data_IF_856603612804
#
_entry.id   IF_856603612804
#
_cell.length_a   1.000
_cell.length_b   1.000
_cell.length_c   1.000
_cell.angle_alpha   90.00
_cell.angle_beta   90.00
_cell.angle_gamma   90.00
#
_symmetry.space_group_name_H-M   'P 1'
#
loop_
_entity.id
_entity.type
_entity.pdbx_description
1 polymer ?
#
# COMPACT_ATOMS: atom_id res chain seq x y z
N UNK A 1 11.06 -28.91 2.04
CA UNK A 1 11.80 -27.93 1.94
C UNK A 1 11.19 -26.61 1.35
N UNK A 2 10.57 -26.03 1.63
CA UNK A 2 10.04 -24.64 1.13
C UNK A 2 11.44 -23.45 0.96
N UNK A 3 11.41 -23.54 -0.20
CA UNK A 3 12.66 -22.39 -0.23
C UNK A 3 12.41 -20.82 0.60
N UNK A 4 13.53 -20.76 1.48
CA UNK A 4 13.25 -20.13 2.08
C UNK A 4 13.20 -18.14 1.55
N UNK A 5 12.76 -17.54 1.46
CA UNK A 5 12.30 -16.58 1.16
C UNK A 5 13.26 -15.80 1.98
N UNK A 6 14.56 -15.72 1.84
CA UNK A 6 15.82 -15.27 2.34
C UNK A 6 16.38 -14.46 0.54
N UNK A 7 16.22 -13.27 0.52
CA UNK A 7 16.92 -12.29 -0.43
C UNK A 7 16.25 -11.42 -1.24
N UNK A 8 14.79 -11.13 -1.24
CA UNK A 8 13.80 -9.85 -1.57
C UNK A 8 14.13 -9.07 -0.20
N UNK A 9 14.93 -8.49 0.10
CA UNK A 9 14.60 -6.95 0.79
C UNK A 9 13.04 -6.25 0.08
N UNK A 10 12.26 -7.17 -0.34
CA UNK A 10 10.93 -6.65 -1.07
C UNK A 10 10.54 -5.50 -0.49
N UNK A 11 11.00 -4.40 -1.37
CA UNK A 11 10.47 -2.82 -0.97
C UNK A 11 9.44 -2.88 -0.92
N UNK A 12 8.62 -2.17 -0.18
CA UNK A 12 7.66 -1.86 0.50
C UNK A 12 6.52 -1.01 -0.73
N UNK A 13 5.63 -1.17 -1.25
CA UNK A 13 4.80 -0.47 -2.14
C UNK A 13 4.52 1.10 -1.76
N UNK A 14 4.59 1.28 -0.70
CA UNK A 14 5.18 2.67 -0.50
C UNK A 14 6.29 2.91 -0.86
N UNK A 15 7.22 2.55 -0.38
CA UNK A 15 8.90 2.39 -1.25
C UNK A 15 8.49 2.66 -2.68
N UNK A 16 8.00 1.38 -3.57
CA UNK A 16 8.10 1.88 -4.71
C UNK A 16 7.04 2.80 -5.59
N UNK A 17 6.11 3.42 -4.40
CA UNK A 17 5.60 4.56 -5.21
C UNK A 17 6.11 6.04 -4.49
N UNK A 18 6.70 5.83 -3.63
CA UNK A 18 7.32 7.04 -3.64
C UNK A 18 8.93 7.14 -4.56
N UNK A 19 9.57 6.29 -4.57
CA UNK A 19 10.48 6.67 -5.45
C UNK A 19 10.20 7.00 -6.91
N UNK A 20 8.58 6.13 -7.66
CA UNK A 20 8.55 6.24 -8.33
C UNK A 20 7.97 8.29 -8.84
N UNK A 21 7.27 8.69 -8.09
CA UNK A 21 7.16 9.84 -7.66
C UNK A 21 8.15 10.85 -7.56
N UNK A 22 8.83 10.43 -6.84
CA UNK A 22 10.08 11.44 -6.78
C UNK A 22 10.87 11.61 -8.26
N UNK A 23 11.00 10.32 -9.05
CA UNK A 23 11.51 10.42 -10.23
C UNK A 23 10.61 11.27 -11.22
N UNK A 24 8.77 11.14 -11.15
CA UNK A 24 8.01 11.85 -11.47
C UNK A 24 8.64 13.69 -11.87
N UNK A 25 8.69 13.76 -10.31
CA UNK A 25 9.05 15.16 -10.24
C UNK A 25 10.50 15.38 -10.64
N UNK A 26 11.71 14.80 -11.32
CA UNK A 26 12.88 15.10 -11.15
C UNK A 26 13.34 15.12 -12.51
N UNK A 27 12.24 13.83 -13.00
CA UNK A 27 12.61 13.46 -14.72
C UNK A 27 11.67 14.89 -15.64
N UNK A 28 11.99 15.44 -16.40
CA UNK A 28 10.68 16.42 -17.71
C UNK A 28 10.49 14.93 -18.82
N UNK A 29 11.32 14.30 -19.14
CA UNK A 29 10.58 13.42 -19.88
C UNK A 29 10.92 11.59 -19.45
N UNK A 30 9.80 10.99 -19.10
CA UNK A 30 9.48 9.83 -18.73
C UNK A 30 8.19 9.27 -19.87
N UNK A 31 8.67 7.99 -19.93
CA UNK A 31 7.56 6.73 -20.66
C UNK A 31 6.17 6.83 -20.74
N UNK A 32 4.91 8.19 -20.83
CA UNK A 32 4.33 8.27 -20.01
C UNK A 32 3.13 7.40 -20.47
N UNK A 33 3.01 6.57 -21.62
CA UNK A 33 2.22 5.66 -22.45
C UNK A 33 2.39 4.29 -21.40
N UNK A 34 3.84 3.86 -20.67
CA UNK A 34 4.20 2.65 -20.32
C UNK A 34 3.58 2.92 -18.86
N UNK A 35 3.75 3.76 -18.03
CA UNK A 35 3.39 4.45 -16.67
C UNK A 35 2.11 4.24 -16.36
N UNK A 36 1.29 4.57 -17.61
CA UNK A 36 0.02 4.90 -16.77
C UNK A 36 -0.74 3.36 -17.29
N UNK A 37 -0.15 2.98 -18.50
CA UNK A 37 -0.52 1.30 -18.06
C UNK A 37 -0.18 0.72 -16.94
N UNK A 38 1.68 0.79 -16.51
CA UNK A 38 1.62 0.52 -15.35
C UNK A 38 0.73 0.85 -13.88
N UNK A 39 0.69 2.45 -13.96
CA UNK A 39 -0.55 2.32 -12.86
C UNK A 39 -1.74 2.21 -13.06
N UNK A 40 -2.21 2.08 -14.32
CA UNK A 40 -3.56 1.23 -14.19
C UNK A 40 -3.46 -0.24 -14.23
N UNK A 41 -2.41 -0.85 -14.01
CA UNK A 41 -2.76 -2.59 -13.72
C UNK A 41 -2.34 -2.22 -12.11
N UNK A 42 -2.00 -1.36 -11.06
CA UNK A 42 -1.75 -1.34 -10.02
C UNK A 42 -3.09 -1.15 -8.93
N UNK A 43 -3.44 -0.43 -9.64
CA UNK A 43 -5.05 0.15 -9.32
C UNK A 43 -5.95 -0.84 -9.56
N UNK A 44 -6.00 -1.45 -10.40
CA UNK A 44 -6.84 -2.92 -10.82
C UNK A 44 -5.97 -4.34 -9.45
N UNK A 45 -4.89 -3.90 -8.93
CA UNK A 45 -4.73 -4.62 -7.90
C UNK A 45 -5.01 -4.28 -6.91
N UNK A 46 -4.78 -3.49 -6.63
CA UNK A 46 -5.50 -2.43 -5.32
C UNK A 46 -7.14 -3.06 -5.57
N UNK A 47 -7.71 -2.82 -6.10
CA UNK A 47 -9.21 -2.61 -6.28
C UNK A 47 -9.60 -4.24 -5.86
N UNK A 48 -8.70 -5.41 -6.75
CA UNK A 48 -9.50 -6.48 -6.15
C UNK A 48 -9.01 -6.97 -4.92
N UNK A 49 -7.81 -6.30 -4.51
CA UNK A 49 -7.61 -6.81 -2.62
C UNK A 49 -8.53 -6.32 -1.84
N UNK A 50 -9.20 -5.10 -2.31
CA UNK A 50 -10.12 -4.20 -1.80
C UNK A 50 -11.44 -4.97 -1.97
N UNK A 51 -11.83 -5.62 -3.32
CA UNK A 51 -12.81 -6.15 -3.12
C UNK A 51 -12.99 -7.09 -2.12
N UNK A 52 -12.22 -8.56 -2.19
CA UNK A 52 -11.87 -9.16 -0.95
C UNK A 52 -11.93 -8.87 0.30
N UNK A 53 -11.68 -7.71 0.53
CA UNK A 53 -12.26 -7.46 2.03
C UNK A 53 -13.71 -6.50 2.36
N UNK A 54 -14.37 -6.71 1.28
CA UNK A 54 -15.72 -6.49 1.43
C UNK A 54 -16.27 -7.24 2.58
N UNK A 55 -16.51 -8.36 2.61
CA UNK A 55 -17.13 -9.45 3.77
C UNK A 55 -16.52 -9.20 4.97
N UNK A 56 -17.45 -9.76 5.63
CA UNK A 56 -17.24 -9.39 6.98
C UNK A 56 -16.32 -9.89 7.52
N UNK A 57 -15.17 -9.41 8.48
CA UNK A 57 -14.21 -9.59 9.08
C UNK A 57 -14.26 -10.80 9.91
N UNK A 58 -13.69 -11.87 10.43
CA UNK A 58 -13.53 -12.82 11.31
C UNK A 58 -13.92 -11.81 13.18
N UNK A 59 -14.31 -12.76 13.71
CA UNK A 59 -14.59 -12.15 15.33
C UNK A 59 -13.03 -12.14 15.87
N UNK A 60 -12.63 -10.33 16.19
CA UNK A 60 -11.44 -10.06 16.50
C UNK A 60 -10.88 -9.47 15.39
N UNK A 61 -10.85 -9.47 13.81
CA UNK A 61 -10.16 -9.17 12.98
C UNK A 61 -10.77 -7.84 12.58
N UNK A 62 -12.10 -7.16 12.94
CA UNK A 62 -12.52 -6.14 12.72
C UNK A 62 -11.41 -5.50 12.75
N UNK A 63 -10.69 -4.62 13.31
CA UNK A 63 -9.49 -3.20 13.54
C UNK A 63 -8.42 -3.39 12.87
N UNK A 64 -8.07 -5.18 12.37
CA UNK A 64 -7.18 -5.10 11.14
C UNK A 64 -7.77 -4.81 9.75
N UNK A 65 -8.89 -5.88 9.48
CA UNK A 65 -9.31 -5.46 8.05
C UNK A 65 -9.80 -3.86 8.43
N UNK A 66 -10.30 -3.28 8.92
CA UNK A 66 -10.86 -1.58 8.87
C UNK A 66 -9.26 -0.66 8.60
N UNK A 67 -7.89 -1.14 8.97
CA UNK A 67 -6.72 -0.54 8.95
C UNK A 67 -6.30 -0.49 7.26
N UNK A 68 -6.54 -2.38 7.08
CA UNK A 68 -6.01 -2.41 5.87
C UNK A 68 -6.62 -1.98 4.64
N UNK A 69 -8.57 -2.11 4.81
CA UNK A 69 -9.09 -1.52 4.03
C UNK A 69 -8.83 0.55 3.44
N UNK A 70 -8.60 1.09 4.12
CA UNK A 70 -8.55 2.51 4.42
C UNK A 70 -6.75 2.85 4.15
N UNK A 71 -5.77 1.94 4.38
CA UNK A 71 -4.49 1.73 3.44
C UNK A 71 -4.56 1.32 2.08
N UNK A 72 -5.67 0.80 1.56
CA UNK A 72 -6.24 0.26 0.07
C UNK A 72 -6.25 1.53 -0.35
N UNK A 73 -7.29 2.22 -0.02
CA UNK A 73 -7.99 3.57 -0.19
C UNK A 73 -6.96 4.43 -0.21
N UNK A 74 -6.23 4.87 0.33
CA UNK A 74 -4.63 5.69 0.40
C UNK A 74 -3.98 5.44 -0.75
N UNK A 75 -3.66 4.11 -0.77
CA UNK A 75 -3.09 3.76 -2.21
C UNK A 75 -3.23 3.86 -3.58
N UNK A 76 -4.50 3.75 -3.44
CA UNK A 76 -5.84 4.03 -4.53
C UNK A 76 -5.20 5.45 -4.75
N UNK A 77 -5.92 6.64 -3.84
CA UNK A 77 -5.41 8.53 -4.28
C UNK A 77 -3.97 8.55 -4.70
N UNK A 78 -3.12 7.81 -3.93
CA UNK A 78 -1.54 8.08 -4.71
C UNK A 78 -1.37 7.74 -5.63
N UNK A 79 -1.46 6.74 -6.18
CA UNK A 79 -1.84 5.89 -7.94
C UNK A 79 -2.77 6.92 -8.61
N UNK A 80 -3.51 7.37 -8.22
CA UNK A 80 -4.74 8.26 -9.30
C UNK A 80 -4.06 9.47 -9.29
N UNK A 81 -3.23 10.09 -8.07
CA UNK A 81 -2.67 11.42 -7.95
C UNK A 81 -1.56 10.96 -9.28
N UNK A 82 -0.83 10.06 -9.04
CA UNK A 82 0.30 9.62 -10.39
C UNK A 82 -0.29 9.94 -11.70
N UNK A 83 -1.63 9.14 -11.92
CA UNK A 83 -2.08 9.01 -13.42
C UNK A 83 -2.54 10.93 -13.77
N UNK A 84 -3.13 11.60 -12.54
CA UNK A 84 -3.28 13.01 -13.17
C UNK A 84 -2.34 13.44 -13.11
N UNK A 85 -1.21 13.47 -12.72
CA UNK A 85 -0.01 14.22 -13.16
C UNK A 85 0.52 14.05 -14.63
N UNK A 86 0.61 12.64 -14.84
CA UNK A 86 1.13 12.60 -16.30
C UNK A 86 0.04 13.35 -17.09
N UNK A 87 -1.54 13.14 -16.91
CA UNK A 87 -2.43 14.28 -17.70
C UNK A 87 -2.04 15.78 -17.68
N UNK A 88 -2.05 16.40 -16.29
CA UNK A 88 -1.76 17.16 -16.32
C UNK A 88 -1.06 17.80 -14.98
N UNK A 89 0.33 18.22 -15.24
CA UNK A 89 1.85 18.23 -13.72
C UNK A 89 1.25 19.04 -13.07
N UNK A 90 0.51 18.37 -12.00
CA UNK A 90 0.28 19.66 -10.96
C UNK A 90 1.72 18.66 -9.47
N UNK A 91 2.33 19.55 -9.68
CA UNK A 91 3.44 18.71 -8.11
C UNK A 91 2.68 18.66 -6.84
N UNK A 92 1.93 19.68 -6.52
CA UNK A 92 1.11 19.70 -5.56
C UNK A 92 0.18 18.62 -5.19
N UNK A 93 -0.59 18.05 -6.12
CA UNK A 93 -1.37 16.81 -6.41
C UNK A 93 -0.60 15.77 -6.23
N UNK A 94 0.54 15.33 -6.72
CA UNK A 94 1.48 14.73 -6.80
C UNK A 94 2.10 14.00 -5.47
N UNK A 95 2.46 15.59 -4.58
CA UNK A 95 3.58 15.43 -3.43
C UNK A 95 1.87 15.05 -2.64
N UNK A 96 0.81 15.24 -2.41
CA UNK A 96 -0.37 14.84 -1.37
C UNK A 96 -0.67 13.59 -1.52
N UNK A 97 -0.49 13.02 -3.15
CA UNK A 97 -0.74 11.73 -3.18
C UNK A 97 0.11 10.53 -2.39
N UNK A 98 1.82 11.41 -2.76
CA UNK A 98 2.68 10.44 -2.00
C UNK A 98 2.56 10.99 -0.51
N UNK A 99 2.30 11.91 0.09
CA UNK A 99 1.77 11.89 1.68
C UNK A 99 0.35 10.83 2.02
N UNK A 100 -0.35 10.26 1.09
CA UNK A 100 -1.38 9.36 1.08
C UNK A 100 -0.41 7.83 1.49
N UNK A 101 0.21 7.92 0.47
CA UNK A 101 1.18 6.37 0.78
C UNK A 101 2.05 6.47 1.87
N UNK A 102 2.60 7.41 2.48
CA UNK A 102 3.05 6.99 3.93
C UNK A 102 2.00 7.07 4.94
N UNK A 103 0.97 7.50 4.62
CA UNK A 103 -0.43 7.47 5.67
C UNK A 103 -0.57 5.77 5.66
N UNK A 104 -0.46 5.39 4.33
CA UNK A 104 -0.93 4.12 4.29
C UNK A 104 -0.43 3.33 4.95
N UNK A 105 0.83 3.07 5.10
CA UNK A 105 2.60 2.28 5.12
C UNK A 105 2.44 2.52 6.97
N UNK A 106 2.06 3.60 7.27
CA UNK A 106 1.31 3.66 8.64
C UNK A 106 0.66 3.10 9.20
N UNK A 107 -0.38 2.78 8.94
CA UNK A 107 -1.68 1.78 9.00
C UNK A 107 -1.41 0.67 8.87
N UNK A 108 -0.64 0.22 8.23
CA UNK A 108 0.12 -1.19 7.77
C UNK A 108 0.59 -1.67 8.59
N UNK A 109 1.24 -0.65 9.37
CA UNK A 109 3.01 -0.92 10.38
C UNK A 109 2.06 -1.36 11.68
N UNK A 110 0.67 -0.33 11.98
CA UNK A 110 -0.04 -0.76 13.29
C UNK A 110 -0.86 -2.32 13.07
N UNK A 111 -1.64 -2.86 11.97
CA UNK A 111 -1.84 -3.97 11.68
C UNK A 111 -1.09 -4.79 11.80
N UNK A 112 0.53 -4.81 11.81
CA UNK A 112 1.38 -5.69 11.74
C UNK A 112 1.57 -6.15 13.78
N UNK A 113 1.61 -4.68 14.03
CA UNK A 113 1.96 -4.60 15.68
C UNK A 113 0.22 -5.33 16.47
N UNK A 114 -0.77 -5.20 15.97
CA UNK A 114 -1.96 -5.26 16.20
C UNK A 114 -1.67 -7.10 16.35
N UNK A 115 -1.55 -7.68 15.03
CA UNK A 115 -1.28 -8.79 14.75
C UNK A 115 -0.40 -10.04 15.48
N UNK A 116 0.53 -9.01 15.71
CA UNK A 116 1.72 -9.55 16.50
C UNK A 116 1.92 -9.61 18.09
N UNK A 117 0.93 -8.51 18.46
CA UNK A 117 0.33 -8.34 20.12
C UNK A 117 -0.22 -9.60 20.77
N UNK A 118 -1.31 -10.06 19.26
CA UNK A 118 -2.05 -11.00 19.39
C UNK A 118 -1.96 -11.93 19.25
N UNK A 119 -0.62 -12.85 18.64
CA UNK A 119 -0.01 -14.06 18.56
C UNK A 119 0.87 -14.09 20.47
N UNK A 120 1.56 -13.04 20.39
CA UNK A 120 2.28 -13.18 22.11
C UNK A 120 1.30 -13.29 22.89
N UNK A 121 0.26 -12.69 23.15
CA UNK A 121 -0.88 -13.36 24.28
C UNK A 121 -1.78 -14.97 23.84
N UNK A 122 -1.73 -15.08 22.87
CA UNK A 122 -2.03 -16.63 22.55
C UNK A 122 -0.97 -17.88 23.06
N UNK A 123 0.34 -17.37 22.44
CA UNK A 123 1.36 -17.85 22.84
C UNK A 123 1.92 -18.09 24.87
N UNK A 124 1.80 -16.55 24.76
CA UNK A 124 1.51 -16.87 26.91
C UNK A 124 0.94 -17.22 27.62
N UNK A 125 -0.86 -17.37 26.59
CA UNK A 125 -1.86 -17.84 27.38
C UNK A 125 -1.41 -19.23 27.53
N UNK A 126 -0.90 -20.35 26.52
CA UNK A 126 -0.20 -21.40 27.02
C UNK A 126 0.57 -22.41 27.29
N UNK A 127 0.92 -21.41 28.14
CA UNK A 127 2.22 -21.64 29.46
C UNK A 127 1.47 -21.69 30.60
N UNK A 128 0.04 -21.31 30.89
CA UNK A 128 -0.43 -21.09 32.28
C UNK A 128 -1.36 -22.25 32.16
#
# INVERSE_FOLDING_TARGET
MEPRLEGLEQMSLYEHLRNLGEQMLAESEFHRDALEGMLDEVLEDIQALHHGYQTPAPPGGEVVQAFFVEALDLYTQCVEAMRSYLEDPEEALLQQGLDRAEEAEDLLVAVEMVIQENKELLDGGLMS
#
